data_IF_643047512887
#
_entry.id   IF_643047512887
#
_cell.length_a   1.000
_cell.length_b   1.000
_cell.length_c   1.000
_cell.angle_alpha   90.00
_cell.angle_beta   90.00
_cell.angle_gamma   90.00
#
_symmetry.space_group_name_H-M   'P 1'
#
loop_
_entity.id
_entity.type
_entity.pdbx_description
1 polymer ?
#
# COMPACT_ATOMS: atom_id res chain seq x y z
N UNK A 1 -9.77 7.28 -9.81
CA UNK A 1 -10.24 5.79 -9.44
C UNK A 1 -9.93 4.42 -9.94
N UNK A 2 -9.15 4.88 -11.38
CA UNK A 2 -8.63 4.06 -11.96
C UNK A 2 -7.75 2.97 -11.72
N UNK A 3 -6.38 3.92 -11.31
CA UNK A 3 -5.31 3.28 -10.44
C UNK A 3 -5.09 2.16 -9.29
N UNK A 4 -5.97 2.51 -8.50
CA UNK A 4 -6.10 2.10 -7.37
C UNK A 4 -6.83 0.39 -7.31
N UNK A 5 -8.21 0.46 -8.50
CA UNK A 5 -8.45 -0.45 -8.93
C UNK A 5 -8.04 -1.24 -9.91
N UNK A 6 -7.20 -1.08 -10.74
CA UNK A 6 -6.51 -1.87 -11.30
C UNK A 6 -5.41 -2.60 -10.58
N UNK A 7 -4.59 -1.90 -9.81
CA UNK A 7 -3.32 -2.14 -8.47
C UNK A 7 -4.31 -3.06 -7.47
N UNK A 8 -5.78 -2.69 -7.24
CA UNK A 8 -6.05 -4.20 -6.45
C UNK A 8 -6.62 -5.41 -7.29
N UNK A 9 -6.14 -5.17 -8.59
CA UNK A 9 -6.87 -6.41 -9.28
C UNK A 9 -8.29 -7.06 -9.13
N UNK A 10 -9.58 -5.79 -8.77
CA UNK A 10 -10.74 -6.89 -8.14
C UNK A 10 -10.70 -7.04 -6.76
N UNK A 11 -9.74 -7.97 -6.12
CA UNK A 11 -9.92 -7.82 -4.60
C UNK A 11 -10.35 -6.60 -4.20
N UNK A 12 -11.50 -6.17 -3.50
CA UNK A 12 -11.84 -5.22 -2.87
C UNK A 12 -11.51 -5.29 -1.34
N UNK A 13 -10.74 -6.20 -1.13
CA UNK A 13 -10.21 -6.32 0.74
C UNK A 13 -8.90 -5.30 0.33
N UNK A 14 -7.92 -5.74 -0.72
CA UNK A 14 -6.96 -4.97 -0.94
C UNK A 14 -7.03 -3.77 -1.15
N UNK A 15 -7.98 -2.88 -2.16
CA UNK A 15 -8.59 -2.22 -2.44
C UNK A 15 -8.76 -0.98 -0.83
N UNK A 16 -9.15 -1.89 -0.19
CA UNK A 16 -9.88 -0.76 1.16
C UNK A 16 -9.10 -0.87 2.05
N UNK A 17 -7.89 -1.75 2.18
CA UNK A 17 -6.61 -1.61 3.26
C UNK A 17 -5.69 -0.70 1.95
N UNK A 18 -5.89 -0.64 1.04
CA UNK A 18 -5.13 0.49 0.04
C UNK A 18 -5.41 1.82 0.95
N UNK A 19 -6.55 2.03 0.29
CA UNK A 19 -7.66 3.00 0.92
C UNK A 19 -7.37 3.45 2.29
N UNK A 20 -7.66 2.80 3.54
CA UNK A 20 -7.35 3.08 4.81
C UNK A 20 -5.36 3.77 4.93
N UNK A 21 -4.73 2.78 4.58
CA UNK A 21 -3.32 3.34 4.23
C UNK A 21 -3.02 4.44 3.96
N UNK A 22 -3.58 4.87 2.46
CA UNK A 22 -3.42 6.43 1.88
C UNK A 22 -3.91 7.38 2.72
N UNK A 23 -5.17 7.01 2.83
CA UNK A 23 -6.16 7.78 4.20
C UNK A 23 -5.40 8.23 5.76
N UNK A 24 -4.63 7.47 5.67
CA UNK A 24 -3.74 7.52 7.19
C UNK A 24 -2.28 8.26 6.84
N UNK A 25 -1.91 8.04 6.03
CA UNK A 25 -0.62 8.81 5.45
C UNK A 25 -1.21 10.18 4.88
N UNK A 26 -1.99 10.14 4.16
CA UNK A 26 -2.97 11.75 4.42
C UNK A 26 -2.59 12.71 5.05
N UNK A 27 -3.41 11.68 6.23
CA UNK A 27 -4.31 12.25 7.67
C UNK A 27 -2.23 12.75 8.16
N UNK A 28 -1.49 12.36 8.73
CA UNK A 28 0.05 12.60 8.96
C UNK A 28 0.17 13.49 8.36
N UNK A 29 0.57 13.54 7.29
CA UNK A 29 1.08 14.55 6.26
C UNK A 29 0.28 15.64 5.92
N UNK A 30 -1.10 16.02 6.58
CA UNK A 30 -1.83 16.96 6.13
C UNK A 30 -2.26 17.39 5.11
N UNK A 31 -1.95 16.02 3.87
CA UNK A 31 -2.78 16.49 2.68
C UNK A 31 -3.78 16.72 2.40
N UNK A 32 -4.02 17.44 1.81
CA UNK A 32 -5.45 17.90 1.23
C UNK A 32 -6.20 16.69 -0.21
N UNK A 33 -5.06 16.31 -0.35
CA UNK A 33 -5.96 15.37 -1.88
C UNK A 33 -4.83 14.17 -1.69
N UNK A 34 -5.45 13.37 -1.77
CA UNK A 34 -5.06 11.97 -2.41
C UNK A 34 -4.78 11.96 -3.64
N UNK A 35 -3.40 12.38 -3.98
CA UNK A 35 -2.62 12.58 -5.08
C UNK A 35 -1.64 11.12 -6.05
N UNK A 36 -1.56 11.15 -6.91
CA UNK A 36 -0.88 9.95 -7.46
C UNK A 36 0.41 10.46 -6.91
N UNK A 37 1.01 11.36 -6.00
CA UNK A 37 2.89 11.34 -5.38
C UNK A 37 2.72 10.76 -4.55
N UNK A 38 1.61 11.02 -3.48
CA UNK A 38 1.19 10.57 -2.24
C UNK A 38 1.20 9.02 -2.43
N UNK A 39 0.47 8.47 -3.28
CA UNK A 39 0.28 6.96 -3.43
C UNK A 39 1.75 6.39 -3.93
N UNK A 40 2.39 7.22 -4.83
CA UNK A 40 4.29 6.38 -4.78
C UNK A 40 4.83 6.67 -3.68
N UNK A 41 4.62 8.07 -2.30
CA UNK A 41 5.56 7.98 -1.31
C UNK A 41 4.68 6.63 -0.07
N UNK A 42 3.90 6.94 -0.50
CA UNK A 42 3.35 5.49 0.44
C UNK A 42 3.65 3.94 0.38
N UNK A 43 3.14 4.03 -0.91
CA UNK A 43 3.65 2.73 -1.81
C UNK A 43 5.05 2.30 -2.63
N UNK A 44 5.61 3.14 -2.69
CA UNK A 44 6.91 3.09 -3.31
C UNK A 44 7.56 2.71 -2.46
N UNK A 45 7.85 2.05 -1.03
CA UNK A 45 8.72 1.19 -0.30
C UNK A 45 7.97 -0.14 -0.04
N UNK A 46 6.79 -0.33 -0.17
CA UNK A 46 6.36 -1.67 -0.13
C UNK A 46 6.65 -2.35 -1.17
N UNK A 47 7.04 -2.23 -2.67
CA UNK A 47 7.63 -3.22 -3.56
C UNK A 47 9.53 -3.59 -2.77
N UNK A 48 9.59 -3.05 -1.64
CA UNK A 48 11.28 -3.40 -1.03
C UNK A 48 10.77 -3.93 -0.22
N UNK A 49 9.47 -3.70 0.63
CA UNK A 49 9.04 -4.86 1.51
C UNK A 49 9.26 -6.47 1.24
N UNK A 50 8.82 -6.53 0.12
CA UNK A 50 8.96 -7.92 -0.01
C UNK A 50 10.53 -9.19 -0.27
N UNK A 51 11.68 -8.27 0.28
CA UNK A 51 12.96 -8.25 0.47
C UNK A 51 13.17 -9.30 1.78
N UNK A 52 11.92 -8.86 2.51
CA UNK A 52 12.13 -9.53 3.76
C UNK A 52 12.19 -10.72 4.13
N UNK A 53 13.11 -11.56 3.96
CA UNK A 53 13.43 -13.39 4.33
C UNK A 53 12.51 -14.25 4.22
N UNK A 54 12.88 -15.26 3.64
CA UNK A 54 12.46 -16.31 4.24
C UNK A 54 12.65 -17.10 5.56
N UNK A 55 11.88 -17.04 6.00
CA UNK A 55 11.83 -18.12 7.58
C UNK A 55 11.85 -19.10 7.29
N UNK A 56 12.93 -19.71 7.16
CA UNK A 56 13.31 -21.41 7.07
C UNK A 56 12.64 -21.23 8.27
N UNK A 57 11.60 -22.36 8.54
CA UNK A 57 11.11 -23.01 9.77
C UNK A 57 11.60 -24.26 9.97
N UNK A 58 12.38 -24.06 10.41
CA UNK A 58 12.93 -25.63 10.64
C UNK A 58 12.90 -25.67 12.32
N UNK A 59 11.64 -26.64 12.81
CA UNK A 59 11.49 -28.04 11.97
C UNK A 59 12.18 -29.00 12.60
N UNK A 60 11.89 -29.46 14.03
CA UNK A 60 12.03 -30.62 14.42
C UNK A 60 13.28 -30.91 15.27
#
# INVERSE_FOLDING_TARGET
>A
CGLLCDHAAGNYRVLTTMSAQLLSAALQRQAAVLDEKLYFEVFADTKSASAAKPRHRAGR
#
